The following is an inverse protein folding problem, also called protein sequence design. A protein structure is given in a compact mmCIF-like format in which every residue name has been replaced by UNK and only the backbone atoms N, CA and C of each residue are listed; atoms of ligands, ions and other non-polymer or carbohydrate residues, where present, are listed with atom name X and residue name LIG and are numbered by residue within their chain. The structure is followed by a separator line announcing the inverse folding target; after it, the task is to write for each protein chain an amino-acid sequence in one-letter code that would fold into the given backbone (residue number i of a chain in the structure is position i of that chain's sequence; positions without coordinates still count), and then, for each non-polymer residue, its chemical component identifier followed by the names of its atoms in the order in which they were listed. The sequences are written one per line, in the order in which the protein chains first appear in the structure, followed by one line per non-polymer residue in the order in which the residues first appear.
data_IF_025091887483
#
_entry.id   IF_025091887483
#
_cell.length_a   1.000
_cell.length_b   1.000
_cell.length_c   1.000
_cell.angle_alpha   90.00
_cell.angle_beta   90.00
_cell.angle_gamma   90.00
#
_symmetry.space_group_name_H-M   'P 1'
#
loop_
_entity.id
_entity.type
_entity.pdbx_description
1 polymer ?
#
# COMPACT_ATOMS: atom_id res chain seq x y z
N UNK A 1 6.25 -20.57 8.64
CA UNK A 1 4.71 -20.81 8.41
C UNK A 1 4.34 -19.40 7.20
N UNK A 2 3.87 -20.12 6.18
CA UNK A 2 3.38 -19.26 5.50
C UNK A 2 2.15 -18.54 5.86
N UNK A 3 2.36 -16.95 6.39
CA UNK A 3 1.59 -15.94 7.10
C UNK A 3 0.70 -15.73 5.60
N UNK A 4 -0.63 -15.98 5.50
CA UNK A 4 -1.21 -15.62 4.48
C UNK A 4 -1.66 -14.48 4.05
N UNK A 5 -1.34 -13.47 3.29
CA UNK A 5 -1.15 -11.98 3.43
C UNK A 5 -2.82 -11.76 2.95
N UNK A 6 -3.48 -11.06 4.29
CA UNK A 6 -4.84 -10.72 4.03
C UNK A 6 -5.38 -9.08 3.26
N UNK A 7 -5.96 -9.53 2.44
CA UNK A 7 -6.08 -8.17 1.43
C UNK A 7 -6.93 -7.33 2.34
N UNK A 8 -6.85 -5.73 2.20
CA UNK A 8 -7.51 -4.73 2.68
C UNK A 8 -7.29 -4.85 4.08
N UNK A 9 -6.18 -5.49 4.91
CA UNK A 9 -5.47 -5.17 6.31
C UNK A 9 -4.00 -4.51 6.39
N UNK A 10 -4.42 -3.25 7.42
CA UNK A 10 -2.69 -2.92 7.24
C UNK A 10 -1.32 -3.15 8.18
N UNK A 11 -0.53 -3.40 7.16
CA UNK A 11 0.84 -3.80 7.46
C UNK A 11 1.41 -2.22 7.63
N UNK A 12 2.76 -2.71 9.02
CA UNK A 12 3.79 -1.91 8.74
C UNK A 12 5.15 -2.14 8.16
N UNK A 13 5.29 -1.46 7.38
CA UNK A 13 6.59 -1.57 6.77
C UNK A 13 7.61 -1.52 7.48
N UNK A 14 8.51 -2.23 6.94
CA UNK A 14 10.02 -2.56 7.73
C UNK A 14 11.36 -1.06 7.45
N UNK A 15 12.12 -0.64 8.27
CA UNK A 15 12.86 0.46 8.16
C UNK A 15 13.70 0.10 6.65
N UNK A 16 14.17 -1.12 6.46
CA UNK A 16 14.54 -1.08 4.84
C UNK A 16 13.72 -1.34 3.61
N UNK A 17 12.57 -1.26 3.70
CA UNK A 17 11.71 -1.05 2.96
C UNK A 17 11.36 0.33 2.52
N UNK A 18 11.28 0.96 3.93
CA UNK A 18 10.54 2.38 4.22
C UNK A 18 11.79 3.39 3.44
N UNK A 19 13.07 2.93 3.50
CA UNK A 19 13.78 3.57 2.90
C UNK A 19 14.07 3.37 1.03
N UNK A 20 13.88 2.75 0.60
CA UNK A 20 13.55 2.39 -0.73
C UNK A 20 12.44 2.83 -1.21
N UNK A 21 11.33 3.41 -0.50
CA UNK A 21 10.24 3.72 -1.24
C UNK A 21 10.28 5.08 -1.12
N UNK A 22 10.62 5.48 -0.34
CA UNK A 22 11.16 7.59 0.48
C UNK A 22 11.87 7.26 -1.15
N UNK A 23 13.00 6.91 -1.39
CA UNK A 23 13.43 7.57 -2.35
C UNK A 23 12.87 7.00 -3.90
N UNK A 24 12.02 6.47 -4.14
CA UNK A 24 11.13 6.17 -5.60
C UNK A 24 9.64 6.92 -5.75
N UNK A 25 9.39 7.18 -4.38
CA UNK A 25 8.24 8.35 -4.31
C UNK A 25 7.76 9.53 -3.59
N UNK A 26 9.46 9.91 -3.08
CA UNK A 26 9.25 10.71 -2.05
C UNK A 26 7.90 10.68 -0.94
N UNK A 27 7.69 9.45 -0.59
CA UNK A 27 6.04 9.32 0.07
C UNK A 27 7.25 8.57 1.78
N UNK A 28 7.04 9.22 2.46
CA UNK A 28 7.47 9.03 4.12
C UNK A 28 6.53 8.29 4.44
N UNK A 29 5.85 7.07 3.91
CA UNK A 29 4.58 6.03 4.25
C UNK A 29 5.11 4.85 5.51
N UNK A 30 4.54 4.81 6.42
CA UNK A 30 4.94 3.71 7.16
C UNK A 30 4.23 2.62 6.98
N UNK A 31 2.87 2.74 6.18
CA UNK A 31 2.16 1.63 6.25
C UNK A 31 2.03 1.33 4.82
N UNK A 32 1.17 0.45 4.46
CA UNK A 32 0.75 -0.23 3.62
C UNK A 32 -0.65 -1.04 3.50
N UNK A 33 -1.63 -1.60 2.47
CA UNK A 33 -2.31 -2.02 2.66
C UNK A 33 -2.49 -2.80 1.13
N UNK A 34 -2.58 -4.27 1.30
CA UNK A 34 -2.16 -5.12 0.16
C UNK A 34 -3.84 -5.11 -0.52
N UNK A 35 -3.54 -4.70 -1.95
CA UNK A 35 -5.24 -4.81 -2.33
C UNK A 35 -5.57 -5.76 -3.12
N UNK A 36 -4.56 -6.43 -3.85
CA UNK A 36 -4.80 -7.39 -4.86
C UNK A 36 -3.62 -8.72 -4.57
N UNK A 37 -3.58 -9.90 -4.24
CA UNK A 37 -2.75 -10.99 -4.39
C UNK A 37 -3.30 -11.92 -6.16
N UNK A 38 -2.00 -12.35 -6.68
CA UNK A 38 -2.44 -12.97 -7.57
C UNK A 38 -0.64 -14.21 -7.82
N UNK A 39 -0.97 -15.91 -7.60
CA UNK A 39 0.21 -16.35 -8.28
C UNK A 39 1.34 -16.06 -7.30
N UNK A 40 2.45 -15.55 -7.06
CA UNK A 40 3.45 -14.96 -6.17
C UNK A 40 3.72 -13.80 -6.46
N UNK A 41 2.83 -12.47 -6.73
CA UNK A 41 2.81 -11.10 -6.20
C UNK A 41 1.45 -10.80 -5.99
N UNK A 42 2.32 -9.63 -4.71
CA UNK A 42 0.96 -8.91 -4.50
C UNK A 42 1.08 -7.27 -4.72
N UNK A 43 0.09 -6.51 -5.02
CA UNK A 43 -0.03 -5.34 -5.12
C UNK A 43 -0.66 -4.82 -4.14
N UNK A 44 -0.07 -3.96 -3.32
CA UNK A 44 -0.29 -2.82 -2.69
C UNK A 44 -0.35 -1.48 -2.71
N UNK A 45 -0.93 -0.66 -1.92
CA UNK A 45 -0.72 0.78 -1.91
C UNK A 45 -0.29 1.16 0.04
N UNK A 46 0.59 2.54 -0.18
CA UNK A 46 0.37 3.49 0.89
C UNK A 46 -0.40 3.58 1.38
N UNK A 47 -0.54 3.26 2.86
CA UNK A 47 -1.36 3.93 3.54
C UNK A 47 -0.79 5.58 4.70
N UNK A 48 -1.80 6.81 4.37
CA UNK A 48 -0.96 7.43 4.79
C UNK A 48 -2.19 8.13 5.69
N UNK A 49 -1.25 9.24 7.23
CA UNK A 49 -2.00 9.94 7.67
C UNK A 49 -3.01 11.38 6.94
N UNK A 50 -4.41 11.63 6.87
CA UNK A 50 -4.98 12.82 6.25
C UNK A 50 -4.20 14.28 6.54
N UNK A 51 -3.43 14.41 7.72
CA UNK A 51 -2.70 15.68 7.62
C UNK A 51 -1.19 15.36 6.24
N UNK A 52 -0.77 14.15 6.16
CA UNK A 52 0.09 14.59 5.29
C UNK A 52 -1.28 14.18 3.47
N UNK A 53 -2.53 14.41 3.36
CA UNK A 53 -2.70 13.81 2.10
C UNK A 53 -2.32 15.65 1.22
N UNK A 54 -2.21 15.42 -0.06
CA UNK A 54 -2.01 16.80 -1.34
C UNK A 54 -3.17 16.04 -1.63
N UNK A 55 -4.25 17.52 -1.27
CA UNK A 55 -5.65 17.51 -2.56
C UNK A 55 -5.06 18.38 -3.40
N UNK A 56 -4.60 18.28 -4.70
CA UNK A 56 -4.46 18.47 -5.89
C UNK A 56 -6.23 17.85 -7.32
N UNK A 57 -5.78 18.21 -8.10
CA UNK A 57 -6.53 17.87 -9.09
C UNK A 57 -5.59 16.59 -9.55
N UNK A 58 -6.42 15.62 -9.38
CA UNK A 58 -5.90 14.63 -10.24
C UNK A 58 -5.18 13.00 -9.02
N UNK A 59 -4.85 14.31 -7.76
CA UNK A 59 -4.64 13.02 -6.81
C UNK A 59 -5.57 11.71 -6.35
N UNK A 60 -5.47 10.77 -6.79
CA UNK A 60 -6.57 9.66 -6.27
C UNK A 60 -5.81 9.11 -4.88
N UNK A 61 -6.59 9.76 -3.80
CA UNK A 61 -6.13 9.45 -2.16
C UNK A 61 -8.21 8.76 -1.67
N UNK A 62 -7.98 7.39 -1.16
CA UNK A 62 -9.30 7.22 -0.87
C UNK A 62 -9.22 7.04 0.60
N UNK A 63 -10.50 7.87 1.40
CA UNK A 63 -10.50 7.42 3.22
C UNK A 63 -10.05 5.92 3.23
N UNK A 64 -10.26 5.76 4.70
CA UNK A 64 -10.51 4.31 5.27
C UNK A 64 -11.36 4.34 6.08
N UNK A 65 -12.33 3.77 6.38
CA UNK A 65 -13.69 3.45 6.71
C UNK A 65 -13.81 2.16 7.52
N UNK A 66 -13.81 2.14 8.94
CA UNK A 66 -14.20 0.57 8.95
C UNK A 66 -15.50 0.66 9.50
N UNK A 67 -16.16 -0.59 9.89
CA UNK A 67 -17.74 -0.87 10.32
C UNK A 67 -18.09 0.04 11.25
N UNK A 68 -17.23 0.45 12.41
CA UNK A 68 -17.79 1.06 13.35
C UNK A 68 -16.92 2.79 13.44
N UNK A 69 -16.20 3.46 12.47
CA UNK A 69 -15.77 4.36 12.47
C UNK A 69 -15.02 4.93 10.99
N UNK A 70 -14.98 6.23 10.92
CA UNK A 70 -14.13 6.91 10.28
C UNK A 70 -12.69 6.89 10.40
N UNK A 71 -11.75 6.38 9.86
CA UNK A 71 -10.37 6.83 10.69
C UNK A 71 -9.56 8.20 10.02
N UNK A 72 -8.12 8.70 10.44
CA UNK A 72 -7.44 9.91 9.93
C UNK A 72 -6.97 9.05 9.18
N UNK A 73 -6.77 8.09 8.55
CA UNK A 73 -5.69 7.18 7.11
C UNK A 73 -6.52 7.38 6.11
N UNK A 74 -5.64 7.34 4.96
CA UNK A 74 -6.22 7.30 3.87
C UNK A 74 -5.10 6.14 2.88
N UNK A 75 -5.88 5.75 1.91
CA UNK A 75 -5.19 4.94 0.85
C UNK A 75 -4.74 5.70 -0.25
N UNK A 76 -3.50 6.17 -0.45
CA UNK A 76 -2.52 6.59 -1.09
C UNK A 76 -2.83 5.67 -2.68
N UNK A 77 -3.09 5.86 -3.83
CA UNK A 77 -2.99 5.16 -4.96
C UNK A 77 -2.52 6.26 -6.10
N UNK A 78 -1.74 6.93 -5.99
CA UNK A 78 -1.05 7.42 -7.05
C UNK A 78 0.01 6.58 -7.04
N UNK A 79 0.37 5.17 -6.60
CA UNK A 79 1.70 4.93 -6.60
C UNK A 79 0.96 3.71 -6.47
N UNK A 80 0.84 1.98 -7.09
CA UNK A 80 0.65 1.32 -6.59
C UNK A 80 2.22 0.26 -6.75
N UNK A 81 2.15 -0.31 -5.98
CA UNK A 81 3.50 -1.34 -5.66
C UNK A 81 3.08 -2.47 -5.98
N UNK A 82 4.42 -3.33 -6.70
CA UNK A 82 4.82 -4.70 -6.99
C UNK A 82 5.61 -5.70 -6.42
N UNK A 83 5.17 -6.48 -5.72
CA UNK A 83 6.21 -7.06 -4.81
C UNK A 83 5.78 -8.57 -4.75
N UNK A 84 7.15 -9.71 -4.61
CA UNK A 84 6.69 -10.88 -4.55
C UNK A 84 6.35 -11.53 -3.16
N UNK A 85 5.40 -12.31 -3.11
CA UNK A 85 4.68 -12.99 -1.36
C UNK A 85 6.15 -12.85 -0.75
N UNK A 86 7.15 -14.03 -1.16
CA UNK A 86 8.38 -14.27 -0.48
C UNK A 86 9.27 -12.78 0.39
N UNK A 87 8.99 -11.80 -0.45
CA UNK A 87 9.62 -10.58 -0.08
C UNK A 87 8.67 -9.75 0.58
N UNK A 88 7.47 -10.09 0.48
CA UNK A 88 6.19 -9.49 1.74
C UNK A 88 6.55 -9.84 2.56
N UNK A 89 6.39 -10.99 3.16
CA UNK A 89 6.31 -11.75 4.34
C UNK A 89 7.86 -11.28 4.89
N UNK A 90 8.67 -10.72 4.28
CA UNK A 90 9.98 -10.27 4.95
C UNK A 90 9.92 -8.94 5.33
N UNK A 91 9.26 -8.00 4.23
CA UNK A 91 9.42 -7.06 4.66
C UNK A 91 8.08 -6.19 5.85
N UNK A 92 7.04 -6.66 5.46
CA UNK A 92 5.69 -6.29 5.98
C UNK A 92 5.31 -6.93 7.67
N UNK A 93 5.05 -6.73 8.46
CA UNK A 93 3.96 -6.68 9.51
C UNK A 93 2.91 -6.39 10.02
N UNK A 94 2.02 -7.25 9.97
CA UNK A 94 0.25 -6.87 9.98
C UNK A 94 0.45 -6.57 11.60
N UNK A 95 -0.27 -5.30 11.25
CA UNK A 95 -0.44 -4.11 12.44
C UNK A 95 -1.97 -4.08 12.38
N UNK A 96 -2.70 -4.31 11.30
CA UNK A 96 -4.20 -4.25 11.43
C UNK A 96 -4.90 -3.75 12.54
N UNK A 97 -4.92 -4.50 13.45
CA UNK A 97 -5.98 -4.16 14.93
C UNK A 97 -5.37 -3.41 15.42
N UNK A 98 -4.31 -2.70 15.73
CA UNK A 98 -3.17 -1.97 16.61
C UNK A 98 -4.03 -0.51 15.78
N UNK A 99 -4.18 -0.32 14.44
CA UNK A 99 -3.98 0.70 13.61
C UNK A 99 -5.46 0.78 14.13
N UNK A 100 -6.30 0.06 13.55
CA UNK A 100 -8.05 0.41 12.84
C UNK A 100 -8.21 -0.27 14.18
N UNK A 101 -8.22 -1.34 15.13
CA UNK A 101 -8.97 -1.77 16.33
C UNK A 101 -10.04 -2.62 15.58
N UNK A 102 -10.39 -2.80 14.14
CA UNK A 102 -11.54 -3.23 13.41
C UNK A 102 -11.11 -3.61 11.97
N UNK A 103 -12.33 -4.14 11.36
CA UNK A 103 -11.65 -4.48 9.74
C UNK A 103 -11.93 -2.67 9.09
N UNK A 104 -11.45 -3.01 7.90
CA UNK A 104 -12.17 -2.04 6.60
C UNK A 104 -13.89 -2.31 6.69
N UNK A 105 -14.61 -1.51 6.08
CA UNK A 105 -15.94 -1.77 6.16
C UNK A 105 -16.10 -2.28 4.56
N UNK A 106 -16.97 -3.24 4.55
CA UNK A 106 -17.24 -4.08 3.10
C UNK A 106 -18.14 -3.36 1.85
N UNK A 107 -18.29 -2.25 2.50
CA UNK A 107 -18.39 -1.37 1.20
C UNK A 107 -16.57 -0.02 0.91
N UNK A 108 -16.18 0.04 1.50
CA UNK A 108 -15.02 0.59 1.46
C UNK A 108 -14.18 -0.26 1.11
N UNK A 109 -13.81 -1.76 1.25
CA UNK A 109 -13.21 -2.99 0.39
C UNK A 109 -13.87 -2.81 -1.38
N UNK A 110 -14.80 -2.60 -1.08
CA UNK A 110 -16.00 -2.56 -2.95
C UNK A 110 -14.90 -0.73 -3.66
N UNK A 111 -14.83 -0.10 -2.46
CA UNK A 111 -14.45 1.20 -3.10
C UNK A 111 -13.27 1.46 -3.54
N UNK A 112 -12.34 0.29 -2.81
CA UNK A 112 -10.76 0.59 -3.12
C UNK A 112 -10.57 -0.23 -3.86
N UNK A 113 -11.46 -1.73 -4.32
CA UNK A 113 -11.21 -2.43 -5.31
C UNK A 113 -11.73 -1.60 -6.87
N UNK A 114 -12.96 -1.00 -6.75
CA UNK A 114 -13.26 -0.48 -8.25
C UNK A 114 -12.11 0.75 -8.66
N UNK A 115 -11.75 1.63 -7.27
CA UNK A 115 -10.78 2.58 -7.80
C UNK A 115 -9.28 1.80 -8.08
N UNK A 116 -9.29 0.84 -7.10
CA UNK A 116 -7.58 -0.11 -7.69
C UNK A 116 -7.85 -0.42 -9.24
N UNK A 117 -8.82 -0.56 -9.68
CA UNK A 117 -9.38 -1.36 -10.82
C UNK A 117 -9.26 0.00 -11.87
N UNK A 118 -9.66 0.88 -11.83
CA UNK A 118 -9.98 1.76 -13.03
C UNK A 118 -8.34 2.50 -12.53
N UNK A 119 -7.47 2.44 -11.57
CA UNK A 119 -6.26 3.17 -11.77
C UNK A 119 -5.43 1.96 -12.46
N UNK A 120 -5.60 0.65 -12.26
CA UNK A 120 -4.82 -0.30 -13.66
C UNK A 120 -5.57 -0.03 -14.56
N UNK A 121 -6.57 0.06 -15.06
CA UNK A 121 -7.29 -0.31 -16.87
C UNK A 121 -7.04 1.10 -17.37
N UNK A 122 -7.68 2.25 -16.49
CA UNK A 122 -7.23 2.91 -17.29
C UNK A 122 -5.41 3.79 -17.43
N UNK A 123 -5.44 3.69 -18.98
CA UNK A 123 -4.22 4.49 -19.17
C UNK A 123 -3.80 5.51 -18.91
N UNK A 124 -3.97 6.14 -17.72
CA UNK A 124 -3.93 7.41 -17.01
C UNK A 124 -3.17 7.73 -17.01
N UNK A 125 -2.16 8.62 -17.52
CA UNK A 125 -0.65 9.60 -16.84
C UNK A 125 -0.09 9.69 -15.84
N UNK A 126 -0.91 9.51 -14.55
CA UNK A 126 -0.47 9.81 -13.70
C UNK A 126 -0.37 8.25 -12.41
N UNK A 127 -1.11 7.53 -12.90
CA UNK A 127 -0.74 6.73 -11.55
C UNK A 127 0.53 5.58 -11.66
N UNK A 128 1.65 5.56 -10.80
CA UNK A 128 2.98 4.95 -11.24
C UNK A 128 2.74 3.63 -10.64
N UNK A 129 3.27 2.11 -11.40
CA UNK A 129 3.30 1.06 -10.98
C UNK A 129 4.65 0.88 -11.15
N UNK A 130 5.07 0.31 -9.74
CA UNK A 130 6.75 0.23 -9.18
C UNK A 130 6.54 -1.12 -9.10
N UNK A 131 7.81 -1.83 -9.32
CA UNK A 131 8.16 -3.25 -9.01
C UNK A 131 9.19 -3.15 -8.23
N UNK A 132 8.70 -3.95 -6.78
CA UNK A 132 10.31 -4.69 -5.93
C UNK A 132 10.75 -5.28 -5.97
N UNK A 133 11.87 -5.77 -6.20
CA UNK A 133 12.73 -7.15 -6.50
C UNK A 133 13.98 -6.98 -5.98
N UNK A 134 14.27 -8.19 -5.24
CA UNK A 134 15.16 -8.55 -3.97
C UNK A 134 16.55 -7.86 -4.83
N UNK A 135 17.08 -7.69 -5.83
CA UNK A 135 17.56 -7.06 -6.48
C UNK A 135 18.56 -5.79 -6.08
N UNK A 136 17.60 -5.25 -5.21
CA UNK A 136 18.11 -3.28 -5.03
C UNK A 136 18.77 -3.49 -3.93
N UNK A 137 18.83 -4.71 -3.12
CA UNK A 137 19.81 -4.41 -2.08
C UNK A 137 21.64 -4.30 -2.53
N UNK A 138 21.75 -4.80 -3.66
CA UNK A 138 23.13 -4.56 -4.48
C UNK A 138 23.51 -3.06 -4.91
N UNK A 139 22.57 -1.89 -4.86
CA UNK A 139 22.99 -0.87 -5.10
C UNK A 139 22.96 -0.06 -3.67
N UNK A 140 22.52 -0.49 -2.67
CA UNK A 140 22.65 0.38 -1.86
C UNK A 140 24.04 0.05 -1.47
N UNK A 141 24.05 -0.71 -0.67
CA UNK A 141 25.75 -1.49 -0.22
C UNK A 141 26.91 -1.43 -0.79
N UNK A 142 27.32 -0.79 -2.19
CA UNK A 142 28.13 -0.34 -3.61
C UNK A 142 28.51 1.16 -3.50
N UNK A 143 28.46 1.87 -2.66
CA UNK A 143 28.40 3.17 -2.66
C UNK A 143 29.04 3.70 -1.54
#
# INVERSE_FOLDING_TARGET
MNNEVKLFEIYEINDELKHVLFQKSNCDSRYAVPIFSSNDEILFCEVISKSLAFFGSGTKQLPIFTSSRITNLLIDMNTIYKISKTDFDQYFKNVNHEILRDKISEINELEILDTFVQCVNENLMNTRLITINSTFRKNIDSK
#
